data_IF_226004727545
#
_entry.id   IF_226004727545
#
_cell.length_a   1.000
_cell.length_b   1.000
_cell.length_c   1.000
_cell.angle_alpha   90.00
_cell.angle_beta   90.00
_cell.angle_gamma   90.00
#
_symmetry.space_group_name_H-M   'P 1'
#
loop_
_entity.id
_entity.type
_entity.pdbx_description
1 polymer ?
#
# COMPACT_ATOMS: atom_id res chain seq x y z
N UNK A 1 -53.58 -30.25 35.39
CA UNK A 1 -52.37 -29.58 34.86
C UNK A 1 -52.67 -29.62 33.66
N UNK A 2 -52.74 -28.31 33.15
CA UNK A 2 -52.85 -27.60 31.71
C UNK A 2 -51.19 -27.81 31.10
N UNK A 3 -51.68 -28.67 29.99
CA UNK A 3 -50.46 -28.67 28.90
C UNK A 3 -50.67 -27.91 27.41
N UNK A 4 -50.05 -26.61 27.84
CA UNK A 4 -49.78 -25.93 26.22
C UNK A 4 -48.86 -26.15 25.95
N UNK A 5 -48.74 -26.70 24.64
CA UNK A 5 -47.34 -27.20 24.04
C UNK A 5 -47.98 -26.24 22.16
N UNK A 6 -47.26 -24.55 22.13
CA UNK A 6 -47.14 -23.92 21.43
C UNK A 6 -45.99 -24.54 20.69
N UNK A 7 -46.14 -25.12 19.29
CA UNK A 7 -45.19 -25.58 18.36
C UNK A 7 -44.43 -24.16 17.62
N UNK A 8 -43.32 -23.23 18.14
CA UNK A 8 -42.40 -22.57 17.62
C UNK A 8 -41.78 -23.05 16.49
N UNK A 9 -42.24 -22.88 15.48
CA UNK A 9 -41.71 -23.13 14.01
C UNK A 9 -40.49 -22.40 13.73
N UNK A 10 -38.89 -22.16 14.54
CA UNK A 10 -38.30 -21.11 14.16
C UNK A 10 -37.54 -21.32 12.88
N UNK A 11 -38.02 -20.34 12.28
CA UNK A 11 -37.19 -20.03 10.93
C UNK A 11 -36.33 -19.47 11.28
N UNK A 12 -34.79 -20.20 10.75
CA UNK A 12 -33.63 -20.09 11.13
C UNK A 12 -32.73 -20.48 9.75
N UNK A 13 -33.58 -20.22 8.44
CA UNK A 13 -32.48 -20.43 6.83
C UNK A 13 -31.25 -19.21 7.08
N UNK A 14 -30.33 -19.64 7.91
CA UNK A 14 -29.19 -18.60 7.59
C UNK A 14 -28.77 -18.92 6.17
N UNK A 15 -28.99 -18.01 5.38
CA UNK A 15 -28.49 -17.90 3.91
C UNK A 15 -26.77 -17.85 4.25
N UNK A 16 -25.87 -18.67 4.83
CA UNK A 16 -24.55 -18.01 4.46
C UNK A 16 -24.36 -17.48 2.89
N UNK A 17 -24.03 -16.63 2.85
CA UNK A 17 -23.86 -16.16 1.80
C UNK A 17 -22.41 -15.69 1.31
N UNK A 18 -21.69 -16.35 0.23
CA UNK A 18 -20.23 -16.35 0.39
C UNK A 18 -19.91 -14.60 1.03
N UNK A 19 -19.57 -13.91 1.84
CA UNK A 19 -18.74 -13.26 1.60
C UNK A 19 -18.00 -13.12 0.46
N UNK A 20 -18.04 -13.44 -0.66
CA UNK A 20 -17.02 -12.66 -1.91
C UNK A 20 -16.13 -11.70 -1.14
N UNK A 21 -14.79 -12.21 -0.99
CA UNK A 21 -14.01 -11.36 -0.41
C UNK A 21 -13.55 -10.67 -1.33
N UNK A 22 -14.05 -9.81 -2.31
CA UNK A 22 -13.15 -9.07 -3.61
C UNK A 22 -12.03 -8.58 -3.24
N UNK A 23 -11.10 -9.41 -2.94
CA UNK A 23 -9.70 -8.87 -2.68
C UNK A 23 -9.38 -8.17 -4.08
N UNK A 24 -9.14 -7.23 -4.31
CA UNK A 24 -9.98 -6.05 -5.48
C UNK A 24 -8.64 -6.22 -5.98
N UNK A 25 -9.24 -7.01 -7.66
CA UNK A 25 -8.18 -7.14 -8.63
C UNK A 25 -8.57 -6.07 -9.66
N UNK A 26 -8.44 -4.88 -9.31
CA UNK A 26 -8.37 -3.63 -9.84
C UNK A 26 -7.83 -2.70 -9.07
N UNK A 27 -6.56 -3.25 -8.81
CA UNK A 27 -5.61 -2.77 -7.82
C UNK A 27 -4.78 -2.32 -9.34
N UNK A 28 -5.37 -1.41 -9.86
CA UNK A 28 -4.50 -0.19 -10.96
C UNK A 28 -3.54 0.36 -9.90
N UNK A 29 -2.21 0.29 -9.90
CA UNK A 29 -0.74 0.80 -9.43
C UNK A 29 -1.32 2.02 -8.09
N UNK A 30 -1.38 1.36 -7.45
CA UNK A 30 -1.55 2.07 -5.74
C UNK A 30 -0.46 3.14 -5.44
N UNK A 31 0.97 2.54 -5.87
CA UNK A 31 1.49 3.62 -5.98
C UNK A 31 1.55 5.01 -6.48
N UNK A 32 1.54 6.20 -5.42
CA UNK A 32 1.39 7.11 -5.80
C UNK A 32 2.45 8.51 -4.70
N UNK A 33 3.64 8.34 -5.47
CA UNK A 33 4.52 9.10 -5.24
C UNK A 33 4.45 10.27 -4.57
N UNK A 34 3.50 11.27 -4.62
CA UNK A 34 3.58 12.88 -3.64
C UNK A 34 2.89 12.33 -2.49
N UNK A 35 2.20 10.93 -1.86
CA UNK A 35 1.82 10.97 -0.91
C UNK A 35 2.16 9.91 -0.44
N UNK A 36 3.12 9.05 -0.83
CA UNK A 36 4.43 8.76 0.24
C UNK A 36 4.80 9.48 0.54
N UNK A 37 5.87 10.93 -0.04
CA UNK A 37 6.54 11.83 0.73
C UNK A 37 5.47 13.19 1.46
N UNK A 38 4.52 12.60 1.46
CA UNK A 38 3.88 13.65 2.07
C UNK A 38 3.56 12.93 3.59
N UNK A 39 3.47 11.86 3.61
CA UNK A 39 2.73 11.05 4.71
C UNK A 39 4.27 11.21 5.74
N UNK A 40 5.38 11.62 4.74
CA UNK A 40 6.50 11.35 5.62
C UNK A 40 6.91 12.41 5.68
N UNK A 41 6.72 13.98 5.52
CA UNK A 41 6.79 15.08 5.84
C UNK A 41 7.43 15.37 6.91
N UNK A 42 8.67 15.59 7.39
CA UNK A 42 9.06 15.87 8.51
C UNK A 42 9.35 15.02 9.86
N UNK A 43 9.09 13.44 9.38
CA UNK A 43 9.52 12.33 10.15
C UNK A 43 10.58 12.10 9.30
N UNK A 44 11.25 10.71 10.62
CA UNK A 44 12.92 10.14 10.40
C UNK A 44 12.72 8.99 9.61
N UNK A 45 13.98 8.60 9.31
CA UNK A 45 14.05 7.14 8.64
C UNK A 45 13.69 6.11 9.98
N UNK A 46 12.60 5.33 9.69
CA UNK A 46 11.60 4.36 10.26
C UNK A 46 11.03 4.62 10.97
N UNK A 47 10.28 6.19 11.13
CA UNK A 47 9.10 6.44 11.62
C UNK A 47 7.85 5.88 11.26
N UNK A 48 6.89 4.91 12.04
CA UNK A 48 5.72 4.34 11.78
C UNK A 48 4.93 5.76 11.32
N UNK A 49 4.19 5.14 9.65
CA UNK A 49 2.95 5.46 9.30
C UNK A 49 1.96 4.92 9.32
N UNK A 50 0.44 5.61 9.29
CA UNK A 50 -0.64 5.22 8.57
C UNK A 50 -1.21 5.99 7.62
N UNK A 51 -1.57 5.71 6.72
CA UNK A 51 -2.95 6.39 6.03
C UNK A 51 -4.05 5.78 5.26
N UNK A 52 -4.84 6.56 4.81
CA UNK A 52 -6.12 5.60 4.11
C UNK A 52 -5.91 6.05 2.89
N UNK A 53 -6.21 5.39 1.88
CA UNK A 53 -5.91 5.55 0.71
C UNK A 53 -6.70 4.33 -0.67
N UNK A 54 -7.74 5.23 -1.33
CA UNK A 54 -8.27 3.73 -2.26
C UNK A 54 -9.33 3.31 -1.36
N UNK A 55 -10.01 3.88 0.20
CA UNK A 55 -10.56 2.63 1.03
C UNK A 55 -9.82 1.83 1.41
N UNK A 56 -8.14 1.67 1.64
CA UNK A 56 -7.29 1.15 2.03
C UNK A 56 -6.46 1.45 3.23
N UNK A 57 -6.44 1.43 4.69
CA UNK A 57 -5.56 1.63 5.67
C UNK A 57 -3.97 1.01 4.96
N UNK A 58 -3.45 1.83 4.66
CA UNK A 58 -1.89 1.67 4.47
C UNK A 58 -1.25 1.73 5.85
N UNK A 59 -0.34 1.11 6.26
CA UNK A 59 0.96 0.83 7.61
C UNK A 59 2.10 0.44 7.48
N UNK A 60 2.84 0.94 7.45
CA UNK A 60 4.28 1.04 7.07
C UNK A 60 5.45 2.03 8.05
N UNK A 61 6.35 1.94 7.42
CA UNK A 61 7.34 3.03 7.75
C UNK A 61 7.73 4.20 6.65
N UNK A 62 8.99 5.24 7.36
CA UNK A 62 9.40 6.11 6.24
C UNK A 62 10.59 5.43 5.63
N UNK A 63 11.06 4.94 4.63
CA UNK A 63 12.50 4.95 4.26
C UNK A 63 12.50 5.43 3.19
N UNK A 64 14.08 5.63 3.19
CA UNK A 64 14.34 6.18 1.40
C UNK A 64 13.88 5.64 0.96
N UNK A 65 13.71 6.35 -0.21
CA UNK A 65 13.06 5.93 -1.96
C UNK A 65 13.25 6.69 -2.99
N UNK A 66 13.51 6.58 -4.01
CA UNK A 66 14.10 7.19 -5.35
C UNK A 66 12.28 7.55 -5.88
N UNK A 67 12.62 9.08 -5.59
CA UNK A 67 11.22 9.91 -6.40
C UNK A 67 11.30 10.18 -8.08
N UNK A 68 10.80 9.54 -8.97
CA UNK A 68 11.15 10.19 -9.78
C UNK A 68 10.72 11.80 -10.89
N UNK A 69 11.25 12.43 -11.29
CA UNK A 69 10.84 14.23 -11.20
C UNK A 69 9.87 14.29 -12.30
N UNK A 70 10.31 13.27 -13.19
CA UNK A 70 8.70 13.62 -14.10
C UNK A 70 7.70 12.48 -13.80
N UNK A 71 6.30 13.68 -13.72
CA UNK A 71 4.92 12.93 -12.84
C UNK A 71 4.26 11.16 -14.08
N UNK A 72 5.21 11.16 -15.17
CA UNK A 72 4.84 10.18 -16.05
C UNK A 72 5.93 8.66 -16.30
N UNK A 73 6.98 9.09 -14.84
CA UNK A 73 7.84 8.25 -15.31
C UNK A 73 6.95 6.40 -15.25
N UNK A 74 7.45 5.27 -16.27
CA UNK A 74 6.98 4.29 -16.32
C UNK A 74 7.52 3.64 -14.67
N UNK A 75 6.74 3.84 -13.74
CA UNK A 75 6.99 3.24 -12.37
C UNK A 75 5.89 2.95 -12.15
N UNK A 76 5.68 1.59 -11.47
CA UNK A 76 4.82 0.38 -10.91
C UNK A 76 4.53 0.75 -9.83
N UNK A 77 5.75 1.20 -9.09
CA UNK A 77 6.07 1.01 -7.46
C UNK A 77 6.16 0.17 -6.88
N UNK A 78 6.62 -1.18 -7.74
CA UNK A 78 6.75 -2.44 -6.86
C UNK A 78 8.38 -2.68 -7.36
N UNK A 79 9.30 -2.15 -7.96
CA UNK A 79 10.50 -1.89 -8.00
C UNK A 79 11.58 -2.05 -7.40
N UNK A 80 12.32 -2.97 -7.04
CA UNK A 80 13.63 -3.25 -6.69
C UNK A 80 14.56 -1.99 -5.90
N UNK A 81 14.69 -1.35 -7.34
CA UNK A 81 15.55 -0.08 -7.88
C UNK A 81 14.84 0.86 -6.58
N UNK A 82 13.54 0.97 -6.87
CA UNK A 82 13.33 2.33 -6.38
C UNK A 82 13.55 2.23 -4.61
N UNK A 83 13.76 1.37 -4.15
CA UNK A 83 14.05 0.91 -2.18
C UNK A 83 15.34 0.90 -2.07
N UNK A 84 16.02 0.30 -3.09
CA UNK A 84 17.48 -0.36 -2.83
C UNK A 84 18.19 0.70 -3.32
N UNK A 85 18.44 1.31 -4.46
CA UNK A 85 19.30 2.88 -4.42
C UNK A 85 19.45 3.58 -3.36
N UNK A 86 18.59 4.04 -2.94
CA UNK A 86 18.44 5.05 -1.86
C UNK A 86 19.50 4.81 -0.59
N UNK A 87 18.91 3.58 0.08
CA UNK A 87 19.97 2.97 0.62
C UNK A 87 21.80 3.18 0.58
N UNK A 88 21.76 2.49 -0.69
CA UNK A 88 23.37 2.88 -1.14
C UNK A 88 24.37 4.00 -1.54
N UNK A 89 22.62 5.07 -1.95
CA UNK A 89 23.54 6.19 -2.23
C UNK A 89 22.24 7.02 -2.62
N UNK A 90 21.94 8.32 -1.31
CA UNK A 90 21.19 8.94 -1.03
C UNK A 90 21.26 10.24 -1.94
N UNK A 91 22.40 10.42 -2.77
CA UNK A 91 22.71 11.42 -3.69
C UNK A 91 22.46 11.49 -5.30
N UNK A 92 21.67 9.66 -5.16
CA UNK A 92 21.40 9.01 -6.61
C UNK A 92 20.41 10.19 -7.55
N UNK A 93 20.61 10.44 -8.88
CA UNK A 93 20.23 11.56 -9.01
C UNK A 93 19.21 10.60 -10.69
N UNK A 94 19.43 9.70 -10.99
CA UNK A 94 18.91 8.83 -12.16
C UNK A 94 18.80 7.14 -11.67
N UNK A 95 18.16 6.37 -11.71
CA UNK A 95 18.17 4.81 -11.96
C UNK A 95 17.62 4.59 -13.50
N UNK A 96 17.85 3.07 -13.78
CA UNK A 96 17.78 2.31 -14.79
C UNK A 96 16.59 1.75 -14.23
N UNK A 97 15.62 1.53 -15.14
CA UNK A 97 13.82 0.16 -15.04
C UNK A 97 13.77 -0.19 -16.33
N UNK A 98 14.02 -1.36 -16.63
CA UNK A 98 13.91 -2.15 -17.93
C UNK A 98 14.70 -1.22 -19.68
N UNK A 99 16.33 -0.78 -18.62
CA UNK A 99 16.72 -0.26 -19.80
C UNK A 99 16.32 1.23 -19.69
N UNK A 100 15.50 2.14 -19.79
CA UNK A 100 15.15 3.35 -19.47
C UNK A 100 15.76 3.90 -18.19
N UNK A 101 16.15 4.91 -18.49
CA UNK A 101 16.85 5.70 -17.54
C UNK A 101 15.64 6.63 -17.03
N UNK A 102 15.81 6.97 -15.53
CA UNK A 102 15.02 7.72 -15.00
C UNK A 102 15.61 8.50 -14.14
N UNK A 103 14.93 10.05 -14.49
CA UNK A 103 15.77 11.02 -13.87
C UNK A 103 15.01 11.43 -12.26
N UNK A 104 15.61 11.21 -11.60
CA UNK A 104 14.76 11.67 -9.95
C UNK A 104 15.76 12.33 -8.58
N UNK A 105 15.23 11.55 -7.69
CA UNK A 105 15.97 12.05 -6.03
C UNK A 105 15.82 11.11 -5.18
N UNK A 106 16.28 10.36 -4.27
CA UNK A 106 16.38 10.35 -3.42
C UNK A 106 15.56 11.02 -1.57
N UNK A 107 14.65 10.43 -1.56
CA UNK A 107 13.64 10.90 -0.06
C UNK A 107 13.18 10.43 0.86
N UNK A 108 12.74 10.77 1.98
CA UNK A 108 11.68 9.58 2.53
C UNK A 108 10.56 9.68 1.89
N UNK A 109 9.94 8.17 1.52
CA UNK A 109 8.78 8.08 1.69
C UNK A 109 7.88 6.80 2.38
N UNK A 110 6.60 6.81 1.87
CA UNK A 110 6.18 5.30 2.44
C UNK A 110 6.80 4.29 1.75
N UNK A 111 7.23 3.30 2.95
CA UNK A 111 7.10 2.09 2.53
C UNK A 111 6.01 0.84 3.49
N UNK A 112 5.85 0.04 2.53
CA UNK A 112 4.83 -1.07 3.28
C UNK A 112 5.85 -1.97 3.67
N UNK A 113 5.38 -2.81 4.86
CA UNK A 113 6.53 -3.54 5.15
C UNK A 113 6.41 -5.07 4.83
N UNK A 114 7.63 -5.35 3.87
CA UNK A 114 7.86 -6.22 3.17
C UNK A 114 8.73 -7.41 4.47
N UNK A 115 8.41 -9.06 4.23
CA UNK A 115 9.27 -9.95 4.63
C UNK A 115 10.68 -9.78 4.88
N UNK A 116 11.33 -10.17 5.43
CA UNK A 116 12.92 -9.94 5.53
C UNK A 116 13.23 -10.94 4.78
#
# INVERSE_FOLDING_TARGET
MNKNIFLSVILCSLFFTPLTTQANDKVETVYHAQKYQQVCKDKTQGAQVSFAYRGIIWNGTCEPQFFATTKNAPIKGDEAELNSICATNANTKSINIEGKEIKGKCALGFVAPHPK
#
